data_IF_829829406372
#
_entry.id   IF_829829406372
#
_cell.length_a   1.000
_cell.length_b   1.000
_cell.length_c   1.000
_cell.angle_alpha   90.00
_cell.angle_beta   90.00
_cell.angle_gamma   90.00
#
_symmetry.space_group_name_H-M   'P 1'
#
loop_
_entity.id
_entity.type
_entity.pdbx_description
1 polymer ?
#
# COMPACT_ATOMS: atom_id res chain seq x y z
N UNK A 1 0.80 28.37 -2.36
CA UNK A 1 0.22 29.77 -2.28
C UNK A 1 1.04 30.53 -3.78
N UNK A 2 0.12 31.48 -4.30
CA UNK A 2 0.50 32.28 -5.65
C UNK A 2 1.57 33.30 -4.68
N UNK A 3 2.78 33.88 -5.63
CA UNK A 3 3.55 34.84 -5.37
C UNK A 3 2.52 36.01 -4.82
N UNK A 4 1.88 36.47 -4.51
CA UNK A 4 1.30 37.55 -4.10
C UNK A 4 -0.26 36.93 -2.53
N UNK A 5 0.37 35.27 -1.94
CA UNK A 5 -0.47 34.87 -0.93
C UNK A 5 -1.32 34.46 -0.94
N UNK A 6 -1.87 34.56 -2.07
CA UNK A 6 -3.16 33.84 -2.44
C UNK A 6 -3.47 32.51 -2.08
N UNK A 7 -4.43 31.86 -1.84
CA UNK A 7 -4.08 30.52 -1.23
C UNK A 7 -4.96 29.97 -2.75
N UNK A 8 -3.94 28.99 -3.13
CA UNK A 8 -4.80 28.70 -4.12
C UNK A 8 -5.88 27.19 -4.16
N UNK A 9 -6.39 27.04 -4.82
CA UNK A 9 -7.69 25.99 -4.66
C UNK A 9 -6.93 24.73 -4.34
N UNK A 10 -8.46 24.20 -3.42
CA UNK A 10 -7.71 23.13 -2.40
C UNK A 10 -8.10 21.74 -3.78
N UNK A 11 -8.76 22.25 -5.08
CA UNK A 11 -9.14 21.38 -5.84
C UNK A 11 -8.92 21.55 -7.19
N UNK A 12 -7.82 22.40 -7.53
CA UNK A 12 -7.26 22.60 -8.62
C UNK A 12 -5.69 23.36 -8.69
N UNK A 13 -5.19 22.76 -9.62
CA UNK A 13 -4.09 23.58 -10.27
C UNK A 13 -3.62 23.93 -11.56
N UNK A 14 -3.06 24.94 -11.86
CA UNK A 14 -2.60 25.65 -13.13
C UNK A 14 -1.40 26.01 -13.12
N UNK A 15 -0.56 25.67 -14.11
CA UNK A 15 0.52 26.25 -14.16
C UNK A 15 0.42 26.95 -15.92
N UNK A 16 1.62 27.56 -16.14
CA UNK A 16 1.51 28.12 -17.53
C UNK A 16 2.89 27.82 -17.67
N UNK A 17 3.23 28.33 -19.40
CA UNK A 17 4.63 27.76 -19.71
C UNK A 17 5.75 28.91 -19.17
N UNK A 18 6.90 28.36 -18.78
CA UNK A 18 7.57 29.43 -18.63
C UNK A 18 8.47 29.58 -19.70
N UNK A 19 8.53 31.41 -20.24
CA UNK A 19 8.51 31.58 -21.81
C UNK A 19 10.58 32.13 -21.13
N UNK A 20 10.91 31.59 -20.24
CA UNK A 20 12.24 32.06 -19.66
C UNK A 20 12.68 30.10 -19.57
N UNK A 21 12.37 29.43 -19.88
CA UNK A 21 13.41 28.09 -19.58
C UNK A 21 14.07 28.26 -20.94
N UNK A 22 15.49 27.11 -20.75
CA UNK A 22 15.79 27.19 -21.47
C UNK A 22 15.75 27.03 -23.22
N UNK A 23 14.83 25.49 -22.74
CA UNK A 23 14.08 24.81 -23.63
C UNK A 23 12.77 25.43 -24.09
N UNK A 24 12.75 26.18 -23.75
CA UNK A 24 10.87 27.41 -23.96
C UNK A 24 10.36 27.01 -25.36
N UNK A 25 11.31 26.93 -26.32
CA UNK A 25 10.59 26.69 -27.82
C UNK A 25 10.28 25.16 -28.40
N UNK A 26 10.99 23.95 -27.65
CA UNK A 26 10.29 22.74 -27.37
C UNK A 26 9.15 22.38 -26.78
N UNK A 27 8.72 23.19 -25.95
CA UNK A 27 7.65 22.97 -25.20
C UNK A 27 6.08 23.40 -25.76
N UNK A 28 5.82 22.55 -26.02
CA UNK A 28 4.02 23.05 -27.07
C UNK A 28 3.01 22.97 -25.94
N UNK A 29 3.02 22.36 -24.80
CA UNK A 29 1.82 22.75 -23.88
C UNK A 29 1.89 24.41 -23.46
N UNK A 30 1.15 24.90 -23.83
CA UNK A 30 0.74 26.44 -22.90
C UNK A 30 0.22 26.45 -21.61
N UNK A 31 -0.51 25.71 -20.95
CA UNK A 31 -0.98 25.33 -19.66
C UNK A 31 -1.10 24.49 -19.51
N UNK A 32 -1.18 23.74 -18.12
CA UNK A 32 -1.54 22.33 -17.71
C UNK A 32 -2.66 23.01 -16.36
N UNK A 33 -3.73 22.17 -16.20
CA UNK A 33 -4.65 22.03 -15.22
C UNK A 33 -5.11 21.35 -14.72
N UNK A 34 -4.41 20.73 -13.43
CA UNK A 34 -4.90 19.78 -12.66
C UNK A 34 -5.64 19.41 -11.82
N UNK A 35 -6.64 18.61 -11.65
CA UNK A 35 -7.92 18.71 -10.71
C UNK A 35 -7.00 17.56 -10.11
N UNK A 36 -7.67 18.14 -8.63
CA UNK A 36 -6.80 17.41 -7.20
C UNK A 36 -8.21 16.61 -6.43
N UNK A 37 -7.99 15.39 -6.31
CA UNK A 37 -9.19 15.02 -5.42
C UNK A 37 -8.51 13.21 -5.09
N UNK A 38 -8.82 12.65 -3.83
CA UNK A 38 -8.43 12.15 -3.47
C UNK A 38 -9.50 10.66 -3.84
N UNK A 39 -10.69 11.08 -4.18
CA UNK A 39 -12.03 10.46 -5.11
C UNK A 39 -11.27 9.57 -6.69
N UNK A 40 -11.04 8.43 -6.87
CA UNK A 40 -10.76 7.92 -7.75
C UNK A 40 -11.66 7.64 -8.60
N UNK A 41 -13.69 7.66 -8.08
CA UNK A 41 -14.74 7.44 -8.78
C UNK A 41 -14.83 8.70 -9.43
N UNK A 42 -14.32 10.07 -8.75
CA UNK A 42 -14.62 11.28 -9.75
C UNK A 42 -13.31 11.63 -10.28
N UNK A 43 -12.61 11.33 -10.15
CA UNK A 43 -11.53 11.77 -10.98
C UNK A 43 -11.65 10.73 -12.67
N UNK A 44 -12.40 9.33 -11.91
CA UNK A 44 -12.42 8.94 -13.60
C UNK A 44 -13.92 9.19 -14.18
N UNK A 45 -15.02 9.75 -13.37
CA UNK A 45 -15.84 10.13 -14.14
C UNK A 45 -15.55 11.60 -14.75
N UNK A 46 -14.63 12.63 -14.33
CA UNK A 46 -14.14 13.39 -15.04
C UNK A 46 -13.08 13.20 -16.32
N UNK A 47 -12.74 12.46 -16.35
CA UNK A 47 -12.39 11.55 -17.46
C UNK A 47 -13.02 10.82 -19.12
N UNK A 48 -13.82 10.02 -18.23
CA UNK A 48 -15.15 9.90 -18.95
C UNK A 48 -16.28 10.89 -19.68
N UNK A 49 -16.36 11.95 -19.03
CA UNK A 49 -17.20 13.23 -19.61
C UNK A 49 -16.36 14.51 -20.01
N UNK A 50 -14.81 14.13 -20.27
CA UNK A 50 -14.22 14.84 -21.21
C UNK A 50 -13.81 16.11 -20.46
N UNK A 51 -14.26 16.38 -19.08
CA UNK A 51 -13.48 17.18 -18.60
C UNK A 51 -11.91 17.09 -18.09
N UNK A 52 -11.07 16.35 -18.02
CA UNK A 52 -10.13 15.89 -18.09
C UNK A 52 -8.93 15.13 -19.08
N UNK A 53 -8.18 15.60 -20.05
CA UNK A 53 -7.77 14.71 -21.01
C UNK A 53 -6.78 13.61 -20.46
N UNK A 54 -6.16 13.18 -19.24
CA UNK A 54 -5.50 12.30 -19.15
C UNK A 54 -5.95 12.21 -17.66
N UNK A 55 -5.67 10.69 -17.01
CA UNK A 55 -5.79 10.51 -15.69
C UNK A 55 -4.56 9.73 -15.10
N UNK A 56 -3.94 9.50 -13.82
CA UNK A 56 -3.28 8.57 -13.86
C UNK A 56 -3.36 7.20 -12.75
N UNK A 57 -4.67 7.58 -12.60
CA UNK A 57 -5.30 5.97 -11.86
C UNK A 57 -6.54 6.08 -11.82
N UNK A 58 -7.63 5.00 -11.87
CA UNK A 58 -8.61 4.67 -12.32
C UNK A 58 -9.25 3.72 -10.92
N UNK A 59 -10.61 3.81 -10.62
CA UNK A 59 -11.41 3.12 -9.49
C UNK A 59 -10.33 1.25 -9.47
N UNK A 60 -10.17 0.38 -8.73
CA UNK A 60 -9.75 -0.67 -8.91
C UNK A 60 -11.01 -1.79 -9.44
N UNK A 61 -12.18 -1.15 -9.06
CA UNK A 61 -13.05 -2.35 -9.64
C UNK A 61 -13.31 -1.85 -11.24
N UNK A 62 -13.10 -0.97 -11.70
CA UNK A 62 -12.56 -0.63 -12.86
C UNK A 62 -11.60 -1.01 -14.03
N UNK A 63 -10.23 -1.60 -13.48
CA UNK A 63 -9.55 -2.13 -13.94
C UNK A 63 -9.51 -3.69 -14.56
N UNK A 64 -10.49 -4.48 -14.49
CA UNK A 64 -10.65 -5.79 -15.02
C UNK A 64 -10.84 -5.19 -16.56
N UNK A 65 -12.26 -4.61 -16.08
CA UNK A 65 -12.87 -4.36 -17.55
C UNK A 65 -11.96 -3.25 -18.62
N UNK A 66 -11.26 -2.49 -18.08
CA UNK A 66 -10.03 -2.00 -19.08
C UNK A 66 -8.81 -2.17 -19.50
N UNK A 67 -8.05 -3.22 -18.54
CA UNK A 67 -7.10 -4.27 -19.40
C UNK A 67 -7.38 -4.93 -20.54
N UNK A 68 -6.83 -4.75 -21.14
CA UNK A 68 -6.33 -5.49 -22.39
C UNK A 68 -7.78 -5.02 -23.37
N UNK A 69 -8.36 -4.40 -22.36
CA UNK A 69 -10.19 -3.82 -23.69
C UNK A 69 -9.49 -2.23 -24.38
N UNK A 70 -9.31 -1.59 -23.50
CA UNK A 70 -9.55 0.01 -23.39
C UNK A 70 -7.94 0.03 -24.32
N UNK A 71 -7.51 0.60 -25.57
CA UNK A 71 -6.65 1.16 -25.61
C UNK A 71 -5.73 1.97 -25.46
N UNK A 72 -6.26 3.06 -24.44
CA UNK A 72 -6.49 4.19 -23.39
C UNK A 72 -5.54 3.76 -22.18
N UNK A 73 -6.02 2.76 -22.01
CA UNK A 73 -5.44 2.18 -20.27
C UNK A 73 -4.46 1.59 -20.42
N UNK A 74 -3.48 1.51 -19.65
CA UNK A 74 -1.89 1.66 -19.65
C UNK A 74 -1.55 1.26 -18.20
N UNK A 75 -1.12 -0.02 -17.80
CA UNK A 75 -0.55 -0.28 -16.73
C UNK A 75 1.55 0.19 -16.64
N UNK A 76 1.95 0.93 -15.81
CA UNK A 76 3.49 1.79 -16.25
C UNK A 76 4.05 0.95 -14.87
N UNK A 77 5.31 0.50 -15.09
CA UNK A 77 5.67 -0.16 -13.91
C UNK A 77 6.58 1.33 -13.21
N UNK A 78 6.51 1.05 -11.59
CA UNK A 78 6.84 2.17 -10.83
C UNK A 78 7.71 1.32 -10.05
N UNK A 79 9.25 2.04 -10.56
CA UNK A 79 10.36 1.87 -9.41
C UNK A 79 9.73 2.38 -7.82
N UNK A 80 9.26 1.59 -6.97
CA UNK A 80 8.74 1.50 -5.62
C UNK A 80 8.52 0.43 -4.92
N UNK A 81 8.21 0.15 -3.68
CA UNK A 81 7.67 -0.68 -2.80
C UNK A 81 6.71 -0.28 -1.70
N UNK A 82 5.43 -0.40 -1.82
CA UNK A 82 4.94 -0.47 -0.81
C UNK A 82 4.85 -1.39 0.12
N UNK A 83 4.28 -0.64 1.47
CA UNK A 83 5.05 -1.45 2.74
C UNK A 83 3.70 -1.11 4.12
N UNK A 84 3.39 -1.51 4.61
CA UNK A 84 3.06 -1.50 6.28
C UNK A 84 4.10 -1.48 6.98
N UNK A 85 4.24 -0.79 8.16
CA UNK A 85 5.42 -0.52 9.09
C UNK A 85 5.04 -0.42 10.48
N UNK A 86 5.18 -1.32 11.16
CA UNK A 86 4.87 -1.16 12.80
C UNK A 86 5.73 -0.12 13.45
N UNK A 87 4.33 0.42 14.09
CA UNK A 87 5.40 1.57 15.16
C UNK A 87 5.55 0.33 16.56
N UNK A 88 6.53 0.44 16.49
CA UNK A 88 7.72 -0.90 17.44
C UNK A 88 7.77 0.41 18.58
N UNK A 89 7.05 1.40 18.73
CA UNK A 89 6.84 1.97 20.49
C UNK A 89 5.42 2.21 20.87
N UNK A 90 4.45 0.93 19.94
CA UNK A 90 3.00 1.26 20.22
C UNK A 90 2.58 0.22 21.58
N UNK A 91 1.93 0.57 22.76
CA UNK A 91 1.83 0.47 23.42
C UNK A 91 1.19 -1.36 23.91
N UNK A 92 1.18 -2.02 22.51
CA UNK A 92 1.07 -3.29 22.13
C UNK A 92 1.99 -4.09 21.99
N UNK A 93 3.15 -3.54 22.43
CA UNK A 93 4.19 -3.79 22.16
C UNK A 93 5.17 -3.39 23.69
N UNK A 94 4.40 -2.69 24.72
CA UNK A 94 4.99 -2.14 25.72
C UNK A 94 5.74 -3.08 26.71
N UNK A 95 4.55 -4.18 27.27
CA UNK A 95 4.59 -5.43 28.08
C UNK A 95 5.62 -6.54 27.39
N UNK A 96 5.83 -6.61 26.09
CA UNK A 96 6.72 -7.49 25.74
C UNK A 96 8.12 -7.54 25.24
N UNK A 97 8.93 -9.00 25.39
CA UNK A 97 10.28 -9.02 25.30
C UNK A 97 10.04 -8.86 24.03
N UNK A 98 11.47 -8.31 23.56
CA UNK A 98 11.98 -8.21 22.02
C UNK A 98 11.82 -9.10 21.40
N UNK A 99 12.01 -10.56 21.77
CA UNK A 99 11.67 -11.58 21.08
C UNK A 99 10.27 -11.71 20.59
N UNK A 100 9.44 -11.56 22.17
CA UNK A 100 8.19 -11.57 22.23
C UNK A 100 7.46 -10.67 20.75
N UNK A 101 7.84 -9.43 20.84
CA UNK A 101 7.33 -8.42 20.46
C UNK A 101 8.03 -8.80 18.85
N UNK A 102 8.89 -9.42 18.68
CA UNK A 102 9.23 -10.10 17.06
C UNK A 102 8.42 -11.18 16.75
N UNK A 103 8.40 -11.95 17.48
CA UNK A 103 7.16 -13.44 16.97
C UNK A 103 6.05 -12.30 16.49
N UNK A 104 5.60 -11.70 17.16
CA UNK A 104 4.10 -10.88 17.21
C UNK A 104 4.21 -9.85 15.88
N UNK A 105 5.47 -9.28 15.40
CA UNK A 105 5.26 -8.39 13.95
C UNK A 105 5.48 -9.77 12.88
N UNK A 106 6.13 -10.82 13.50
CA UNK A 106 6.15 -11.82 12.24
C UNK A 106 4.72 -12.28 11.90
N UNK A 107 4.32 -13.07 12.90
CA UNK A 107 2.72 -13.79 12.92
C UNK A 107 1.88 -12.66 11.91
N UNK A 108 1.98 -11.09 12.69
CA UNK A 108 1.13 -10.25 11.61
C UNK A 108 1.54 -10.05 10.18
N UNK A 109 2.75 -10.32 10.11
CA UNK A 109 3.28 -9.81 8.61
C UNK A 109 2.69 -11.60 7.56
N UNK A 110 2.89 -12.72 8.16
CA UNK A 110 3.11 -13.99 7.80
C UNK A 110 1.38 -13.59 7.04
N UNK A 111 0.24 -13.51 7.86
CA UNK A 111 -1.33 -13.27 8.17
C UNK A 111 -1.64 -12.86 6.43
N UNK A 112 -0.97 -11.84 6.12
CA UNK A 112 -1.46 -11.05 5.29
C UNK A 112 -1.38 -11.95 3.88
N UNK A 113 -2.30 -12.11 3.13
CA UNK A 113 -2.42 -12.57 2.08
C UNK A 113 -1.68 -11.68 0.93
N UNK A 114 -0.58 -11.40 0.43
CA UNK A 114 -0.43 -10.47 -0.68
C UNK A 114 -0.72 -10.53 -1.81
N UNK A 115 -0.98 -12.11 -2.33
CA UNK A 115 -1.59 -12.51 -3.79
C UNK A 115 -3.13 -11.97 -4.00
N UNK A 116 -3.91 -12.45 -2.99
CA UNK A 116 -5.18 -11.72 -3.07
C UNK A 116 -5.22 -10.04 -2.70
N UNK A 117 -4.39 -9.34 -2.36
CA UNK A 117 -4.22 -8.01 -2.10
C UNK A 117 -3.91 -7.38 -4.05
N UNK A 118 -3.13 -8.50 -4.50
CA UNK A 118 -2.17 -7.88 -5.91
C UNK A 118 -3.38 -8.09 -6.76
N UNK A 119 -4.05 -9.45 -6.68
CA UNK A 119 -5.23 -9.99 -7.94
C UNK A 119 -6.20 -9.77 -7.75
N UNK A 120 -7.06 -9.10 -6.65
CA UNK A 120 -8.43 -8.77 -6.25
C UNK A 120 -8.27 -7.10 -5.51
N UNK A 121 -7.06 -6.70 -5.02
CA UNK A 121 -7.52 -5.08 -4.84
C UNK A 121 -6.84 -4.35 -5.54
N UNK A 122 -5.51 -4.76 -5.81
CA UNK A 122 -4.45 -3.87 -6.90
C UNK A 122 -4.76 -3.73 -8.45
N UNK A 123 -4.87 -4.70 -8.08
CA UNK A 123 -5.28 -5.67 -10.12
C UNK A 123 -4.48 -5.05 -11.05
N UNK A 124 -2.88 -4.36 -11.03
CA UNK A 124 -1.83 -3.91 -12.09
C UNK A 124 -0.90 -4.39 -11.84
N UNK A 125 -0.51 -6.17 -11.76
CA UNK A 125 0.16 -7.26 -11.78
C UNK A 125 1.57 -6.96 -11.15
N UNK A 126 1.57 -5.84 -9.76
CA UNK A 126 2.34 -6.06 -8.92
C UNK A 126 2.73 -7.00 -8.27
N UNK A 127 4.10 -7.02 -7.87
CA UNK A 127 4.74 -8.54 -6.82
C UNK A 127 4.60 -8.55 -5.77
N UNK A 128 4.88 -9.64 -5.14
CA UNK A 128 4.77 -9.34 -4.01
C UNK A 128 6.11 -9.26 -3.50
N UNK A 129 6.51 -7.90 -2.50
CA UNK A 129 7.61 -7.62 -1.69
C UNK A 129 8.07 -8.55 -1.39
N UNK A 130 9.74 -8.95 -1.53
CA UNK A 130 10.28 -9.44 -0.39
C UNK A 130 11.51 -8.86 0.43
N UNK A 131 11.64 -7.78 -0.29
CA UNK A 131 12.34 -6.53 0.34
C UNK A 131 11.86 -5.07 0.61
N UNK A 132 12.62 -4.03 1.01
CA UNK A 132 12.60 -2.80 0.45
C UNK A 132 13.12 -1.90 -0.77
N UNK A 133 13.79 -3.32 -1.59
CA UNK A 133 14.45 -2.68 -2.70
C UNK A 133 13.35 -3.77 -3.83
N UNK A 134 12.96 -2.65 -4.55
CA UNK A 134 12.11 -2.98 -5.55
C UNK A 134 12.91 -3.23 -6.99
N UNK A 135 11.97 -4.52 -7.43
CA UNK A 135 12.69 -4.98 -8.80
C UNK A 135 12.85 -3.84 -9.65
N UNK A 136 13.90 -4.12 -10.75
CA UNK A 136 14.08 -3.38 -11.61
C UNK A 136 14.84 -2.05 -11.02
N UNK A 137 15.70 -1.86 -9.62
CA UNK A 137 16.30 -0.86 -9.45
C UNK A 137 18.22 -1.60 -9.77
N UNK A 138 18.65 -0.63 -10.35
CA UNK A 138 20.06 -0.70 -11.14
C UNK A 138 21.20 -0.66 -9.88
N UNK A 139 21.97 -1.66 -9.96
CA UNK A 139 22.97 -2.31 -9.23
C UNK A 139 24.42 -1.11 -9.02
N UNK A 140 24.51 0.03 -10.31
CA UNK A 140 25.41 1.00 -10.28
C UNK A 140 26.40 0.55 -11.52
N UNK A 141 26.38 -0.75 -11.88
CA UNK A 141 27.36 -1.23 -12.65
C UNK A 141 27.02 -1.79 -13.79
N UNK A 142 25.75 -1.30 -14.38
CA UNK A 142 24.93 -0.99 -15.44
C UNK A 142 24.10 -2.81 -15.61
N UNK A 143 23.49 -3.53 -14.40
CA UNK A 143 22.81 -4.57 -14.17
C UNK A 143 21.60 -4.09 -13.20
N UNK A 144 20.86 -4.83 -13.03
CA UNK A 144 19.86 -4.93 -12.01
C UNK A 144 20.53 -5.22 -10.63
N UNK A 145 20.15 -4.41 -9.31
CA UNK A 145 20.08 -5.08 -8.25
C UNK A 145 19.61 -6.75 -8.11
N UNK A 146 18.29 -6.75 -8.22
CA UNK A 146 17.84 -7.62 -7.87
C UNK A 146 16.60 -8.10 -8.95
N UNK A 147 17.19 -9.45 -9.09
CA UNK A 147 16.22 -10.35 -11.12
C UNK A 147 15.43 -10.77 -9.74
N UNK A 148 15.72 -12.01 -9.20
CA UNK A 148 15.12 -13.09 -8.58
C UNK A 148 15.68 -13.60 -7.23
N UNK A 149 15.35 -13.00 -5.68
CA UNK A 149 16.21 -13.07 -5.00
C UNK A 149 16.28 -15.06 -3.99
N UNK A 150 15.20 -15.70 -5.06
CA UNK A 150 15.29 -16.95 -4.82
C UNK A 150 16.69 -17.85 -5.43
N UNK A 151 16.65 -17.55 -6.71
CA UNK A 151 18.04 -17.53 -7.08
C UNK A 151 18.94 -17.34 -6.82
N UNK A 152 19.26 -15.56 -6.47
CA UNK A 152 19.97 -14.90 -5.82
C UNK A 152 20.30 -15.91 -3.74
N UNK A 153 19.70 -16.52 -3.60
CA UNK A 153 19.69 -17.56 -2.38
C UNK A 153 19.33 -16.56 -1.23
N UNK A 154 18.44 -15.03 -1.59
CA UNK A 154 17.97 -14.08 0.05
C UNK A 154 16.85 -15.17 0.30
N UNK A 155 16.93 -14.93 1.74
CA UNK A 155 16.24 -15.68 2.47
C UNK A 155 14.86 -14.66 2.18
N UNK A 156 13.45 -15.05 2.35
CA UNK A 156 11.95 -14.40 1.92
C UNK A 156 11.48 -14.75 3.28
N UNK A 157 11.58 -13.83 3.92
CA UNK A 157 10.39 -13.78 5.27
C UNK A 157 9.27 -13.73 5.24
N UNK A 158 8.67 -13.55 3.92
CA UNK A 158 7.00 -13.32 3.83
C UNK A 158 6.67 -14.45 2.91
N UNK A 159 7.81 -15.49 1.95
CA UNK A 159 7.56 -16.59 1.71
C UNK A 159 5.99 -16.98 2.04
N UNK A 160 4.88 -17.19 1.77
CA UNK A 160 3.71 -17.72 1.90
C UNK A 160 3.87 -18.59 1.02
N UNK A 161 4.28 -20.09 1.52
CA UNK A 161 4.41 -21.26 0.41
C UNK A 161 2.53 -21.52 0.27
N UNK A 162 1.76 -21.18 -0.94
CA UNK A 162 0.06 -21.44 -1.61
C UNK A 162 0.21 -22.67 0.04
N UNK A 163 0.30 -22.04 0.85
CA UNK A 163 -0.30 -23.11 2.31
C UNK A 163 -0.38 -22.14 2.87
N UNK A 164 -1.93 -21.75 2.88
CA UNK A 164 -2.29 -20.71 4.05
C UNK A 164 -2.57 -21.64 5.38
N UNK A 165 -3.26 -22.53 5.20
CA UNK A 165 -3.21 -23.58 6.57
C UNK A 165 -2.07 -23.80 7.51
N UNK A 166 -1.36 -23.88 6.96
CA UNK A 166 0.59 -24.16 7.57
C UNK A 166 0.91 -22.52 8.36
N UNK A 167 0.92 -21.59 7.01
CA UNK A 167 0.95 -19.85 7.76
C UNK A 167 -0.13 -19.50 8.48
N UNK A 168 -0.88 -19.81 8.83
CA UNK A 168 -2.01 -19.49 9.88
C UNK A 168 -1.09 -20.35 11.55
N UNK A 169 -1.08 -21.59 11.49
CA UNK A 169 -0.50 -22.54 12.09
C UNK A 169 0.99 -22.23 13.03
N UNK A 170 1.74 -21.51 11.98
CA UNK A 170 3.02 -20.85 12.23
C UNK A 170 2.47 -19.67 12.93
N UNK A 171 1.63 -18.45 12.25
CA UNK A 171 1.37 -16.86 13.07
C UNK A 171 0.88 -17.47 14.02
N UNK A 172 -0.39 -18.53 14.50
CA UNK A 172 -0.35 -19.09 15.96
C UNK A 172 0.60 -19.53 17.19
N UNK A 173 1.94 -20.54 15.99
CA UNK A 173 2.55 -20.88 17.31
C UNK A 173 3.13 -19.49 17.91
N UNK A 174 3.74 -18.45 16.62
CA UNK A 174 4.42 -17.10 16.93
C UNK A 174 3.70 -16.93 18.13
N UNK A 175 2.34 -16.44 17.92
CA UNK A 175 1.44 -15.68 18.86
C UNK A 175 1.45 -16.51 20.24
N UNK A 176 1.50 -17.52 20.43
CA UNK A 176 1.78 -18.66 21.76
C UNK A 176 3.15 -18.29 21.97
N UNK A 177 3.86 -18.26 21.17
CA UNK A 177 5.43 -18.04 22.16
C UNK A 177 5.29 -16.31 22.80
N UNK A 178 4.45 -15.55 22.04
CA UNK A 178 4.43 -13.80 22.39
C UNK A 178 3.71 -14.10 23.91
N UNK A 179 3.08 -14.81 24.32
CA UNK A 179 1.85 -15.46 25.25
C UNK A 179 0.43 -15.47 25.54
N UNK A 180 0.35 -15.08 24.09
CA UNK A 180 -1.35 -15.43 23.80
C UNK A 180 -1.90 -16.60 24.02
N UNK A 181 -3.18 -16.52 23.85
CA UNK A 181 -4.05 -17.94 24.01
C UNK A 181 -4.98 -18.12 23.11
N UNK A 182 -4.56 -19.50 22.74
CA UNK A 182 -5.61 -19.97 21.94
C UNK A 182 -6.89 -21.28 22.23
N UNK A 183 -8.61 -20.45 21.91
CA UNK A 183 -9.06 -21.99 21.76
C UNK A 183 -8.92 -23.27 21.28
N UNK A 184 -9.93 -23.91 21.37
CA UNK A 184 -9.99 -24.99 20.46
C UNK A 184 -10.40 -24.70 19.30
N UNK A 185 -11.47 -23.97 19.16
CA UNK A 185 -11.43 -23.31 17.76
C UNK A 185 -10.52 -22.89 16.53
N UNK A 186 -9.45 -22.29 17.21
CA UNK A 186 -8.24 -22.42 16.82
C UNK A 186 -8.46 -20.27 17.15
N UNK A 187 -9.48 -19.78 17.53
CA UNK A 187 -9.45 -18.02 17.20
C UNK A 187 -9.04 -17.97 18.81
N UNK A 188 -8.32 -16.53 18.93
CA UNK A 188 -8.12 -16.01 19.75
C UNK A 188 -8.66 -15.83 20.60
N UNK A 189 -8.02 -16.16 21.81
CA UNK A 189 -8.84 -16.17 23.26
C UNK A 189 -9.06 -14.34 23.95
N UNK A 190 -10.41 -14.72 24.16
CA UNK A 190 -10.67 -13.33 25.08
C UNK A 190 -10.05 -12.98 26.07
N UNK A 191 -9.56 -14.25 26.59
CA UNK A 191 -8.21 -13.50 27.98
C UNK A 191 -7.20 -12.72 27.51
N UNK A 192 -6.63 -12.80 26.25
CA UNK A 192 -5.52 -12.20 25.87
C UNK A 192 -5.61 -11.66 24.89
N UNK A 193 -6.36 -10.94 24.44
CA UNK A 193 -7.25 -10.21 23.23
C UNK A 193 -5.57 -9.21 22.04
N UNK A 194 -5.75 -9.33 21.21
CA UNK A 194 -5.04 -8.34 20.13
C UNK A 194 -5.72 -7.16 19.59
N UNK A 195 -5.90 -6.14 19.53
CA UNK A 195 -6.30 -5.06 18.92
C UNK A 195 -5.14 -4.37 18.17
N UNK A 196 -5.12 -4.08 17.08
CA UNK A 196 -4.70 -3.29 15.91
C UNK A 196 -4.82 -1.74 15.84
N UNK A 197 -4.16 -1.21 15.79
CA UNK A 197 -4.70 0.23 14.25
C UNK A 197 -4.03 0.26 13.38
N UNK A 198 -4.71 0.40 11.95
CA UNK A 198 -4.02 0.66 10.90
C UNK A 198 -4.23 2.03 10.34
N UNK A 199 -3.45 2.50 10.51
CA UNK A 199 -3.07 4.21 10.35
C UNK A 199 -3.02 4.49 8.56
N UNK A 200 -3.79 5.21 8.01
CA UNK A 200 -4.01 5.60 6.55
C UNK A 200 -4.39 6.78 5.98
N UNK A 201 -3.90 7.07 4.73
CA UNK A 201 -4.61 8.16 4.47
C UNK A 201 -5.98 8.17 3.63
N UNK A 202 -6.48 9.05 3.13
CA UNK A 202 -7.83 9.16 2.26
C UNK A 202 -7.74 8.12 0.79
N UNK A 203 -7.15 7.47 0.70
CA UNK A 203 -7.06 6.95 -0.76
C UNK A 203 -7.71 5.86 -1.07
N UNK A 204 -8.72 5.80 -1.59
CA UNK A 204 -9.51 4.92 -1.73
C UNK A 204 -8.56 3.10 -1.80
N UNK A 205 -8.12 3.34 -2.76
CA UNK A 205 -6.91 1.81 -2.30
C UNK A 205 -6.16 1.40 -1.30
N UNK A 206 -5.40 2.40 -0.73
CA UNK A 206 -5.02 2.27 0.48
C UNK A 206 -6.12 1.88 1.97
N UNK A 207 -7.14 2.39 1.76
CA UNK A 207 -8.47 1.88 2.59
C UNK A 207 -9.08 0.11 2.39
N UNK A 208 -8.89 -0.38 0.98
CA UNK A 208 -9.34 -1.79 0.10
C UNK A 208 -7.71 -2.25 1.19
N UNK A 209 -6.62 -2.25 0.46
CA UNK A 209 -5.99 -3.17 1.01
C UNK A 209 -5.97 -2.97 2.65
N UNK A 210 -6.01 -2.25 3.33
CA UNK A 210 -6.56 -2.08 4.91
C UNK A 210 -8.05 -2.89 5.45
N UNK A 211 -8.45 -2.94 4.50
CA UNK A 211 -9.85 -3.85 4.82
C UNK A 211 -9.82 -5.31 4.07
N UNK A 212 -9.10 -5.76 3.28
CA UNK A 212 -7.98 -6.65 3.13
C UNK A 212 -6.83 -7.53 4.36
N UNK A 213 -5.98 -6.68 4.90
CA UNK A 213 -5.21 -6.82 6.00
C UNK A 213 -6.34 -7.11 6.93
N UNK A 214 -7.51 -6.79 7.45
CA UNK A 214 -8.47 -6.69 9.03
C UNK A 214 -8.97 -7.83 8.45
N UNK A 215 -9.55 -8.07 7.18
CA UNK A 215 -10.31 -9.83 7.12
C UNK A 215 -9.26 -11.16 7.85
N UNK A 216 -7.89 -11.02 6.97
CA UNK A 216 -6.74 -11.80 6.88
C UNK A 216 -6.57 -12.01 8.61
N UNK A 217 -6.56 -11.22 9.21
CA UNK A 217 -6.12 -10.97 10.77
C UNK A 217 -7.23 -11.67 11.60
N UNK A 218 -8.72 -11.10 11.10
CA UNK A 218 -9.74 -11.33 12.12
C UNK A 218 -10.39 -12.69 11.94
N UNK A 219 -9.67 -13.73 10.68
CA UNK A 219 -9.50 -15.26 10.57
C UNK A 219 -9.16 -15.85 11.47
N UNK A 220 -8.04 -15.07 12.38
CA UNK A 220 -7.92 -16.10 13.57
C UNK A 220 -8.35 -15.38 14.87
N UNK A 221 -9.16 -14.37 15.13
CA UNK A 221 -10.01 -13.45 16.29
C UNK A 221 -8.85 -12.26 16.50
N UNK A 222 -7.68 -11.85 15.81
CA UNK A 222 -7.45 -10.15 16.10
C UNK A 222 -7.87 -8.87 14.92
N UNK A 223 -8.19 -8.43 16.03
CA UNK A 223 -8.78 -7.04 16.12
C UNK A 223 -8.17 -6.18 15.30
N UNK A 224 -8.96 -5.15 13.81
CA UNK A 224 -7.83 -4.34 13.51
C UNK A 224 -8.69 -3.13 12.63
N UNK A 225 -8.75 -2.00 13.11
CA UNK A 225 -9.64 -1.01 13.02
C UNK A 225 -8.84 -0.17 12.05
N UNK A 226 -9.35 0.17 11.29
CA UNK A 226 -8.90 1.40 10.32
C UNK A 226 -8.95 2.78 10.68
N UNK A 227 -7.46 3.25 10.55
CA UNK A 227 -7.78 5.02 11.07
C UNK A 227 -7.66 5.78 10.08
N UNK A 228 -8.63 5.92 8.95
CA UNK A 228 -8.11 7.48 7.62
C UNK A 228 -8.29 8.51 8.25
N UNK A 229 -7.32 9.19 7.30
CA UNK A 229 -6.96 10.59 7.79
C UNK A 229 -6.76 11.36 6.52
N UNK A 230 -6.99 12.98 6.50
CA UNK A 230 -6.99 13.28 5.29
C UNK A 230 -4.71 13.81 5.30
N UNK A 231 -4.04 13.46 4.02
CA UNK A 231 -2.28 13.40 4.07
C UNK A 231 -1.80 14.28 4.97
N UNK A 232 -2.46 15.49 5.33
CA UNK A 232 -1.77 16.31 6.40
C UNK A 232 -1.31 15.78 7.74
N UNK A 233 -3.05 15.26 8.17
CA UNK A 233 -3.02 14.51 9.52
C UNK A 233 -2.06 13.10 9.38
N UNK A 234 -2.55 12.71 8.22
CA UNK A 234 -1.31 11.45 8.08
C UNK A 234 0.00 11.23 8.24
N UNK A 235 0.67 12.41 7.69
CA UNK A 235 1.93 12.65 7.73
C UNK A 235 2.38 13.27 9.05
N UNK A 236 1.34 13.74 9.91
CA UNK A 236 2.14 14.00 11.62
C UNK A 236 1.91 12.75 12.40
N UNK A 237 0.89 12.20 12.72
CA UNK A 237 0.56 11.29 12.87
C UNK A 237 1.07 9.74 12.71
N UNK A 238 2.22 9.53 11.53
CA UNK A 238 2.58 8.34 11.27
C UNK A 238 4.18 8.64 12.12
N UNK A 239 4.50 10.25 12.63
CA UNK A 239 5.53 10.07 13.24
C UNK A 239 5.63 9.52 14.79
#
# INVERSE_FOLDING_TARGET
>A
HKSDGTKISEDSMTYEKNPYWYDADKVTVNKLQFMLSADDTAIYSAYNAGDVDFIDTVPTNEIASLKDVNPEFHIIDALGTYYAAFNCKSALFADKTPEQAACMREAFSILIDRDYIIENVAQCGQKPANSFIPYGMADGNGGIFKTDLVEQGYFDPFAINNDYEGTVEKARTLLKAAGYKFGDDGMLSAETPISLEYLTNEATSHVKIGEAMQQDLAAIGIDMTIKQCDWNVFLQERK
#
